data_IF_501491199662
#
_entry.id   IF_501491199662
#
_cell.length_a   1.000
_cell.length_b   1.000
_cell.length_c   1.000
_cell.angle_alpha   90.00
_cell.angle_beta   90.00
_cell.angle_gamma   90.00
#
_symmetry.space_group_name_H-M   'P 1'
#
loop_
_entity.id
_entity.type
_entity.pdbx_description
1 polymer ?
#
# COMPACT_ATOMS: atom_id res chain seq x y z
N UNK A 1 13.00 -40.31 30.23
CA UNK A 1 11.95 -40.25 29.01
C UNK A 1 10.58 -38.54 29.45
N UNK A 2 10.56 -38.84 30.73
CA UNK A 2 9.83 -37.64 31.23
C UNK A 2 9.98 -36.07 30.32
N UNK A 3 11.07 -35.80 31.05
CA UNK A 3 11.77 -34.72 30.62
C UNK A 3 11.88 -34.78 29.20
N UNK A 4 12.17 -35.24 28.31
CA UNK A 4 12.78 -35.43 26.76
C UNK A 4 11.25 -35.26 26.47
N UNK A 5 10.27 -35.79 26.67
CA UNK A 5 9.05 -35.63 26.40
C UNK A 5 8.08 -34.14 26.57
N UNK A 6 8.53 -33.37 27.55
CA UNK A 6 8.56 -32.33 28.21
C UNK A 6 8.86 -31.48 27.40
N UNK A 7 10.47 -31.27 26.83
CA UNK A 7 11.30 -30.10 26.60
C UNK A 7 10.72 -30.46 24.55
N UNK A 8 10.39 -31.76 23.91
CA UNK A 8 9.82 -31.43 22.76
C UNK A 8 8.26 -30.96 22.26
N UNK A 9 7.41 -30.70 23.63
CA UNK A 9 6.26 -30.22 23.74
C UNK A 9 6.49 -28.67 23.74
N UNK A 10 7.55 -28.33 24.99
CA UNK A 10 7.41 -27.00 24.73
C UNK A 10 8.02 -26.80 23.79
N UNK A 11 9.07 -27.08 22.63
CA UNK A 11 9.43 -26.89 21.57
C UNK A 11 8.60 -26.91 19.97
N UNK A 12 7.61 -27.90 19.91
CA UNK A 12 6.62 -27.50 19.22
C UNK A 12 5.62 -26.47 19.50
N UNK A 13 5.40 -25.86 20.48
CA UNK A 13 4.56 -25.19 20.90
C UNK A 13 5.52 -23.53 20.67
N UNK A 14 6.67 -23.65 20.93
CA UNK A 14 7.15 -22.29 20.69
C UNK A 14 7.13 -22.38 18.81
N UNK A 15 7.69 -23.11 18.09
CA UNK A 15 7.68 -23.52 16.59
C UNK A 15 6.21 -23.08 16.03
N UNK A 16 5.20 -23.41 16.76
CA UNK A 16 3.87 -23.16 16.50
C UNK A 16 3.19 -21.74 16.59
N UNK A 17 3.88 -21.24 18.11
CA UNK A 17 3.75 -19.52 17.79
C UNK A 17 4.58 -19.15 16.99
N UNK A 18 5.60 -19.16 16.62
CA UNK A 18 6.67 -18.45 15.66
C UNK A 18 5.67 -18.65 14.42
N UNK A 19 5.01 -20.07 14.05
CA UNK A 19 4.58 -19.92 12.70
C UNK A 19 3.29 -18.86 12.78
N UNK A 20 2.95 -18.52 13.70
CA UNK A 20 1.62 -17.67 13.26
C UNK A 20 1.83 -16.23 12.96
N UNK A 21 3.36 -15.73 13.23
CA UNK A 21 3.93 -14.44 13.09
C UNK A 21 3.67 -14.31 11.64
N UNK A 22 4.67 -15.26 10.73
CA UNK A 22 4.13 -15.09 9.54
C UNK A 22 2.66 -14.81 8.97
N UNK A 23 1.94 -16.03 9.30
CA UNK A 23 0.49 -15.98 8.97
C UNK A 23 -0.37 -14.67 9.19
N UNK A 24 -0.06 -13.97 10.66
CA UNK A 24 -0.61 -12.91 11.01
C UNK A 24 -0.35 -11.93 9.91
N UNK A 25 1.07 -11.58 9.86
CA UNK A 25 1.77 -10.60 9.13
C UNK A 25 1.37 -10.38 7.62
N UNK A 26 1.13 -11.79 6.34
CA UNK A 26 0.56 -11.88 5.68
C UNK A 26 -0.89 -11.37 5.45
N UNK A 27 -1.38 -11.94 6.61
CA UNK A 27 -3.03 -10.81 6.75
C UNK A 27 -3.57 -9.77 6.69
N UNK A 28 -2.36 -9.00 7.58
CA UNK A 28 -2.46 -7.54 8.01
C UNK A 28 -2.16 -6.94 6.35
N UNK A 29 -0.92 -7.43 5.47
CA UNK A 29 -0.35 -7.02 4.42
C UNK A 29 -1.39 -6.79 3.40
N UNK A 30 -1.86 -8.24 3.60
CA UNK A 30 -3.24 -8.17 2.53
C UNK A 30 -4.22 -7.19 2.71
N UNK A 31 -5.00 -7.32 3.83
CA UNK A 31 -5.80 -6.50 4.20
C UNK A 31 -5.62 -5.28 3.86
N UNK A 32 -4.05 -4.82 4.50
CA UNK A 32 -3.88 -3.37 4.06
C UNK A 32 -3.16 -2.93 2.62
N UNK A 33 -3.21 -3.45 2.01
CA UNK A 33 -2.86 -3.90 0.68
C UNK A 33 -4.31 -3.11 0.09
N UNK A 34 -5.31 -4.27 0.07
CA UNK A 34 -6.54 -3.89 -0.22
C UNK A 34 -7.41 -3.07 0.20
N UNK A 35 -7.30 -2.20 1.29
CA UNK A 35 -7.48 -1.28 1.77
C UNK A 35 -7.01 -0.07 1.14
N UNK A 36 -5.63 -0.03 0.96
CA UNK A 36 -4.88 1.37 0.24
C UNK A 36 -5.34 1.24 -1.31
N UNK A 37 -5.68 0.11 -2.06
CA UNK A 37 -6.00 -0.07 -3.53
C UNK A 37 -7.83 1.34 -3.47
N UNK A 38 -8.63 0.26 -2.17
CA UNK A 38 -9.80 0.25 -2.43
C UNK A 38 -10.12 2.18 -2.20
N UNK A 39 -9.26 2.66 -1.35
CA UNK A 39 -8.93 4.36 -1.01
C UNK A 39 -8.49 5.00 -2.13
N UNK A 40 -7.63 4.39 -2.75
CA UNK A 40 -6.82 4.93 -4.34
C UNK A 40 -8.13 4.99 -5.33
N UNK A 41 -8.90 3.90 -5.72
CA UNK A 41 -10.04 3.81 -6.04
C UNK A 41 -11.14 4.48 -6.27
N UNK A 42 -11.62 5.20 -4.79
CA UNK A 42 -12.53 5.57 -4.37
C UNK A 42 -12.76 7.16 -5.37
N UNK A 43 -11.99 7.71 -5.64
CA UNK A 43 -12.09 8.99 -6.42
C UNK A 43 -12.92 8.76 -7.78
N UNK A 44 -12.05 7.47 -7.97
CA UNK A 44 -12.59 7.12 -9.55
C UNK A 44 -13.94 6.06 -9.05
N UNK A 45 -14.41 5.92 -8.57
CA UNK A 45 -15.36 5.80 -8.08
C UNK A 45 -16.39 6.65 -8.40
N UNK A 46 -16.60 7.72 -7.03
CA UNK A 46 -17.14 8.84 -7.13
C UNK A 46 -17.62 9.43 -8.28
N UNK A 47 -16.34 9.75 -8.88
CA UNK A 47 -17.08 10.08 -10.40
C UNK A 47 -17.60 9.84 -10.77
N UNK A 48 -17.09 8.29 -10.95
CA UNK A 48 -17.96 7.72 -12.26
C UNK A 48 -19.39 7.68 -11.48
N UNK A 49 -20.24 7.26 -10.27
CA UNK A 49 -20.99 7.19 -9.47
C UNK A 49 -22.25 8.47 -9.67
N UNK A 50 -21.64 9.77 -10.07
CA UNK A 50 -21.79 11.05 -9.39
C UNK A 50 -23.12 11.68 -10.67
N UNK A 51 -24.22 11.91 -10.25
CA UNK A 51 -25.17 12.33 -11.19
C UNK A 51 -23.97 13.70 -11.48
N UNK A 52 -23.85 14.25 -10.57
CA UNK A 52 -23.12 15.54 -11.55
C UNK A 52 -22.75 16.29 -12.52
N UNK A 53 -21.65 15.44 -13.26
CA UNK A 53 -21.16 14.96 -14.56
C UNK A 53 -21.26 14.76 -15.39
N UNK A 54 -21.52 15.20 -16.98
CA UNK A 54 -22.37 14.39 -17.49
C UNK A 54 -21.24 13.90 -18.82
N UNK A 55 -21.39 12.92 -19.47
CA UNK A 55 -21.11 11.99 -20.44
C UNK A 55 -19.60 12.25 -20.68
N UNK A 56 -19.29 13.34 -21.40
CA UNK A 56 -17.98 13.90 -21.72
C UNK A 56 -17.04 14.48 -20.75
N UNK A 57 -17.45 15.48 -19.96
CA UNK A 57 -17.03 15.95 -18.42
C UNK A 57 -16.73 14.62 -17.66
N UNK A 58 -17.26 13.89 -17.54
CA UNK A 58 -16.89 12.79 -16.17
C UNK A 58 -15.96 11.98 -16.78
N UNK A 59 -15.70 11.77 -18.61
CA UNK A 59 -14.29 11.19 -19.17
C UNK A 59 -13.54 12.27 -18.78
N UNK A 60 -13.41 14.10 -18.91
CA UNK A 60 -12.49 14.93 -18.62
C UNK A 60 -11.69 14.51 -17.18
N UNK A 61 -12.95 14.44 -16.01
CA UNK A 61 -12.63 14.44 -14.85
C UNK A 61 -11.75 13.23 -14.44
N UNK A 62 -12.11 11.63 -15.13
CA UNK A 62 -11.97 10.79 -14.87
C UNK A 62 -9.92 10.87 -15.60
N UNK A 63 -10.00 11.30 -16.91
CA UNK A 63 -8.32 11.39 -17.26
C UNK A 63 -7.69 11.89 -16.78
N UNK A 64 -7.93 13.06 -16.26
CA UNK A 64 -7.60 14.51 -15.06
C UNK A 64 -7.32 13.51 -14.10
N UNK A 65 -7.56 12.64 -13.73
CA UNK A 65 -7.31 12.04 -12.15
C UNK A 65 -6.24 11.27 -12.38
N UNK A 66 -5.93 10.42 -13.30
CA UNK A 66 -5.07 9.49 -13.69
C UNK A 66 -3.85 10.42 -14.32
N UNK A 67 -3.70 11.27 -14.83
CA UNK A 67 -3.10 12.18 -15.30
C UNK A 67 -2.27 12.97 -14.06
N UNK A 68 -3.13 13.54 -12.71
CA UNK A 68 -2.70 13.94 -11.62
C UNK A 68 -2.19 12.98 -10.45
N UNK A 69 -2.46 11.55 -10.31
CA UNK A 69 -2.09 10.59 -9.56
C UNK A 69 -0.73 9.84 -10.51
N UNK A 70 -0.91 9.78 -11.65
CA UNK A 70 -0.28 8.76 -12.30
C UNK A 70 1.49 9.94 -13.38
N UNK A 71 0.93 11.19 -13.31
CA UNK A 71 2.08 11.71 -13.90
C UNK A 71 2.99 12.74 -12.78
N UNK A 72 2.03 12.51 -11.72
CA UNK A 72 3.19 13.33 -10.49
C UNK A 72 4.68 12.55 -10.11
N UNK A 73 4.47 11.41 -10.40
CA UNK A 73 6.23 10.93 -10.26
C UNK A 73 6.79 11.01 -11.32
N UNK A 74 6.25 10.85 -12.55
CA UNK A 74 7.13 11.60 -13.98
C UNK A 74 7.52 12.48 -13.83
N UNK A 75 6.74 13.98 -13.48
CA UNK A 75 7.00 14.90 -13.20
C UNK A 75 7.88 15.21 -11.64
N UNK A 76 8.25 14.32 -10.83
CA UNK A 76 9.09 13.70 -10.32
C UNK A 76 10.39 13.97 -10.96
N UNK A 77 10.36 13.15 -11.53
CA UNK A 77 11.91 12.57 -12.40
C UNK A 77 12.49 13.74 -13.14
N UNK A 78 11.43 14.49 -13.79
CA UNK A 78 11.99 15.79 -14.37
C UNK A 78 11.95 16.73 -13.74
N UNK A 79 11.38 17.25 -12.55
CA UNK A 79 11.61 18.22 -11.59
C UNK A 79 12.70 18.00 -10.83
N UNK A 80 12.62 16.90 -10.13
CA UNK A 80 13.90 16.55 -8.81
C UNK A 80 15.19 17.14 -9.59
N UNK A 81 15.80 17.74 -8.27
CA UNK A 81 17.53 18.17 -8.55
C UNK A 81 18.24 17.41 -9.17
N UNK A 82 18.46 17.22 -9.84
CA UNK A 82 19.50 16.54 -10.48
C UNK A 82 21.00 17.18 -9.86
N UNK A 83 21.23 18.32 -8.70
CA UNK A 83 22.21 18.51 -8.51
C UNK A 83 22.52 18.58 -7.22
N UNK A 84 23.70 17.62 -6.45
CA UNK A 84 23.79 17.73 -5.43
C UNK A 84 23.50 19.21 -4.38
N UNK A 85 22.58 19.05 -3.53
CA UNK A 85 22.93 20.01 -2.43
C UNK A 85 23.57 20.26 -2.04
N UNK A 86 24.86 21.36 -2.01
CA UNK A 86 25.48 21.93 -1.71
C UNK A 86 25.11 22.19 0.03
N UNK A 87 25.39 20.88 1.09
CA UNK A 87 25.30 21.69 2.45
C UNK A 87 26.01 22.70 2.88
N UNK A 88 25.67 23.54 2.92
CA UNK A 88 26.28 24.59 3.58
C UNK A 88 26.25 24.05 4.82
N UNK A 89 27.70 23.79 5.98
CA UNK A 89 27.67 23.26 7.03
C UNK A 89 27.59 24.85 7.80
N UNK A 90 26.23 25.10 8.60
CA UNK A 90 26.43 26.55 9.34
C UNK A 90 26.54 25.95 10.86
#
# INVERSE_FOLDING_TARGET
MKALGNLAVIFLVILGLLALIPLISLGVTVLGTVMVIAIWVLPIWIIASSEKTTGFEKIAWLLAMVCLSWFAWVFYFFLAPIKPRHRYYY
#
